data_IF_861235941771
#
_entry.id   IF_861235941771
#
_cell.length_a   1.000
_cell.length_b   1.000
_cell.length_c   1.000
_cell.angle_alpha   90.00
_cell.angle_beta   90.00
_cell.angle_gamma   90.00
#
_symmetry.space_group_name_H-M   'P 1'
#
loop_
_entity.id
_entity.type
_entity.pdbx_description
1 polymer ?
#
# COMPACT_ATOMS: atom_id res chain seq x y z
N UNK A 1 -7.46 -19.17 5.20
CA UNK A 1 -7.94 -17.97 4.68
C UNK A 1 -8.57 -17.35 3.99
N UNK A 2 -9.21 -16.61 4.02
CA UNK A 2 -9.50 -15.56 2.44
C UNK A 2 -8.71 -14.91 2.20
N UNK A 3 -8.30 -13.97 0.77
CA UNK A 3 -7.54 -13.19 0.81
C UNK A 3 -7.82 -12.75 -0.86
N UNK A 4 -8.01 -11.78 -0.91
CA UNK A 4 -8.49 -11.12 -2.36
C UNK A 4 -6.91 -11.36 -3.05
N UNK A 5 -7.05 -11.76 -4.26
CA UNK A 5 -6.09 -11.66 -5.10
C UNK A 5 -6.58 -11.48 -6.60
N UNK A 6 -5.46 -10.52 -7.34
CA UNK A 6 -6.06 -10.15 -8.74
C UNK A 6 -5.15 -11.09 -9.94
N UNK A 7 -5.70 -11.26 -10.93
CA UNK A 7 -5.24 -11.60 -12.01
C UNK A 7 -5.58 -11.24 -13.13
N UNK A 8 -5.05 -11.22 -14.40
CA UNK A 8 -4.58 -10.74 -15.64
C UNK A 8 -6.53 -10.73 -16.02
N UNK A 9 -7.48 -11.22 -15.59
CA UNK A 9 -8.61 -10.92 -16.17
C UNK A 9 -9.54 -10.34 -15.30
N UNK A 10 -9.33 -10.72 -13.35
CA UNK A 10 -10.41 -10.15 -12.39
C UNK A 10 -9.58 -10.10 -11.16
N UNK A 11 -10.63 -9.85 -10.41
CA UNK A 11 -10.34 -9.74 -8.78
C UNK A 11 -11.01 -10.48 -8.25
N UNK A 12 -10.53 -12.00 -7.34
CA UNK A 12 -11.51 -13.10 -6.52
C UNK A 12 -11.29 -13.22 -5.62
N UNK A 13 -11.66 -13.39 -4.12
CA UNK A 13 -11.80 -13.85 -3.39
C UNK A 13 -10.85 -15.61 -3.46
N UNK A 14 -9.59 -15.86 -3.22
CA UNK A 14 -8.83 -17.26 -2.71
C UNK A 14 -9.21 -17.93 -1.07
N UNK A 15 -9.54 -19.04 -0.82
CA UNK A 15 -9.23 -19.71 -0.07
C UNK A 15 -7.48 -20.30 -0.03
N UNK A 16 -7.14 -19.51 1.33
CA UNK A 16 -5.76 -20.15 1.04
C UNK A 16 -5.12 -20.79 2.37
N UNK A 17 -4.16 -21.68 2.63
CA UNK A 17 -3.63 -21.83 4.14
C UNK A 17 -3.22 -20.29 4.49
N UNK A 18 -3.02 -20.19 6.01
CA UNK A 18 -3.09 -19.55 7.12
C UNK A 18 -1.38 -19.00 6.86
N UNK A 19 -0.97 -17.69 6.66
CA UNK A 19 0.43 -17.33 6.73
C UNK A 19 1.43 -18.14 7.76
N UNK A 20 2.53 -18.67 7.17
CA UNK A 20 3.52 -18.74 8.57
C UNK A 20 4.48 -17.83 9.47
N UNK A 21 4.06 -18.22 10.67
CA UNK A 21 4.61 -16.75 11.76
C UNK A 21 6.19 -16.93 11.10
N UNK A 22 7.21 -16.13 10.89
CA UNK A 22 8.71 -16.21 11.30
C UNK A 22 9.11 -15.43 12.19
N UNK A 23 10.13 -15.24 12.58
CA UNK A 23 11.10 -14.10 13.29
C UNK A 23 11.44 -12.59 13.02
N UNK A 24 11.14 -12.31 13.98
CA UNK A 24 10.77 -10.65 13.94
C UNK A 24 9.42 -10.36 13.40
N UNK A 25 8.45 -10.99 12.90
CA UNK A 25 7.31 -11.23 12.36
C UNK A 25 5.95 -11.22 13.43
N UNK A 26 4.87 -10.45 13.46
CA UNK A 26 3.66 -9.97 13.72
C UNK A 26 2.39 -10.76 12.88
N UNK A 27 1.34 -11.79 13.30
CA UNK A 27 0.47 -12.12 12.73
C UNK A 27 -0.40 -11.66 13.69
N UNK A 28 -1.21 -11.15 12.55
CA UNK A 28 -2.65 -10.00 12.79
C UNK A 28 -3.80 -10.68 12.02
N UNK A 29 -5.02 -10.98 12.79
CA UNK A 29 -6.81 -10.84 12.34
C UNK A 29 -6.88 -9.50 11.90
N UNK A 30 -7.08 -9.65 10.84
CA UNK A 30 -7.58 -8.32 10.07
C UNK A 30 -8.76 -7.85 10.00
N UNK A 31 -9.58 -6.62 11.02
CA UNK A 31 -10.56 -6.26 11.03
C UNK A 31 -10.47 -5.05 9.88
N UNK A 32 -10.20 -4.76 9.36
CA UNK A 32 -10.53 -3.71 8.09
C UNK A 32 -8.77 -3.57 7.53
N UNK A 33 -9.26 -3.53 6.20
CA UNK A 33 -8.41 -3.10 4.88
C UNK A 33 -8.65 -2.40 4.29
N UNK A 34 -7.76 -1.26 4.10
CA UNK A 34 -7.82 0.18 3.17
C UNK A 34 -7.64 0.07 1.76
N UNK A 35 -8.76 0.45 1.22
CA UNK A 35 -8.72 0.33 -0.29
C UNK A 35 -7.95 1.90 -0.90
N UNK A 36 -6.82 1.42 -1.35
CA UNK A 36 -6.79 2.66 -2.50
C UNK A 36 -6.32 2.80 -4.32
N UNK A 37 -7.52 3.01 -4.53
CA UNK A 37 -8.26 2.82 -5.48
C UNK A 37 -7.16 3.49 -6.87
N UNK A 38 -6.58 4.22 -6.82
CA UNK A 38 -5.03 4.87 -7.52
C UNK A 38 -4.23 3.86 -7.58
N UNK A 39 -3.81 3.39 -6.33
CA UNK A 39 -2.72 2.07 -6.46
C UNK A 39 -3.24 1.23 -7.02
N UNK A 40 -4.19 0.58 -6.39
CA UNK A 40 -5.12 -0.44 -7.12
C UNK A 40 -5.15 -0.77 -8.16
N UNK A 41 -5.67 0.15 -9.03
CA UNK A 41 -5.52 0.16 -10.46
C UNK A 41 -4.53 0.02 -11.28
N UNK A 42 -3.53 0.85 -10.55
CA UNK A 42 -2.02 0.82 -11.33
C UNK A 42 -1.59 -0.62 -11.31
N UNK A 43 -1.66 -1.34 -10.03
CA UNK A 43 -1.04 -2.83 -9.89
C UNK A 43 -2.23 -3.77 -11.11
N UNK A 44 -3.76 -3.23 -11.48
CA UNK A 44 -4.21 -4.06 -12.10
C UNK A 44 -4.16 -4.01 -13.70
N UNK A 45 -3.76 -2.35 -14.00
CA UNK A 45 -3.13 -2.03 -15.64
C UNK A 45 -2.05 -2.66 -15.84
N UNK A 46 -0.68 -2.47 -14.54
CA UNK A 46 0.12 -3.16 -15.24
C UNK A 46 0.73 -5.08 -15.74
N UNK A 47 -0.76 -5.67 -14.34
CA UNK A 47 -0.71 -7.00 -14.95
C UNK A 47 -1.71 -7.06 -16.15
N UNK A 48 -2.36 -6.48 -16.76
CA UNK A 48 -2.93 -6.69 -18.07
C UNK A 48 -2.22 -6.19 -18.82
N UNK A 49 -1.37 -5.23 -18.86
CA UNK A 49 -0.50 -5.14 -19.57
C UNK A 49 0.07 -5.74 -20.46
N UNK A 50 0.86 -7.30 -19.39
CA UNK A 50 1.43 -7.97 -19.85
C UNK A 50 1.02 -9.22 -20.43
N UNK A 51 -0.33 -9.73 -20.50
CA UNK A 51 -1.13 -10.32 -20.99
C UNK A 51 -1.15 -9.97 -22.63
N UNK A 52 -1.38 -8.64 -23.19
CA UNK A 52 -1.79 -8.23 -23.74
C UNK A 52 -0.24 -8.54 -25.14
N UNK A 53 1.22 -8.75 -24.26
CA UNK A 53 2.22 -8.78 -24.94
C UNK A 53 2.41 -9.79 -26.09
N UNK A 54 1.61 -10.70 -26.56
CA UNK A 54 1.76 -11.78 -27.83
C UNK A 54 1.28 -10.39 -28.76
N UNK A 55 0.85 -9.28 -28.96
CA UNK A 55 0.62 -8.84 -30.18
C UNK A 55 1.37 -7.53 -30.60
N UNK A 56 1.72 -7.30 -32.00
CA UNK A 56 2.74 -6.90 -32.20
C UNK A 56 2.79 -5.02 -32.25
N UNK A 57 2.36 -4.20 -31.06
CA UNK A 57 2.46 -2.94 -30.72
C UNK A 57 3.41 -2.45 -30.02
N UNK A 58 4.09 -3.74 -29.73
CA UNK A 58 5.31 -3.66 -28.31
C UNK A 58 5.89 -2.28 -28.73
N UNK A 59 6.30 -2.09 -29.93
CA UNK A 59 7.39 -0.99 -30.20
C UNK A 59 6.95 0.48 -29.82
N UNK A 60 5.56 0.74 -30.03
CA UNK A 60 5.17 1.78 -29.87
C UNK A 60 4.56 2.52 -28.69
N UNK A 61 4.42 1.43 -27.64
CA UNK A 61 3.84 2.16 -26.44
C UNK A 61 5.19 1.82 -24.88
N UNK A 62 6.20 1.29 -25.36
CA UNK A 62 7.80 1.07 -24.72
C UNK A 62 8.10 2.87 -24.33
N UNK A 63 8.33 3.48 -25.75
CA UNK A 63 8.31 4.86 -25.42
C UNK A 63 7.58 5.54 -24.58
N UNK A 64 6.61 5.36 -24.33
CA UNK A 64 5.76 6.02 -23.76
C UNK A 64 5.60 5.26 -22.46
N UNK A 65 5.90 4.55 -21.95
CA UNK A 65 6.07 3.58 -20.75
C UNK A 65 7.46 4.24 -20.04
N UNK A 66 8.45 4.01 -20.89
CA UNK A 66 9.91 4.65 -20.51
C UNK A 66 9.89 5.82 -20.23
N UNK A 67 9.25 6.74 -20.85
CA UNK A 67 8.77 8.33 -20.30
C UNK A 67 8.14 8.10 -19.32
N UNK A 68 6.80 7.32 -18.62
CA UNK A 68 6.26 7.81 -17.86
C UNK A 68 7.20 6.89 -16.61
N UNK A 69 7.70 5.84 -16.76
CA UNK A 69 8.67 5.29 -15.41
C UNK A 69 10.04 5.84 -15.16
N UNK A 70 10.54 6.74 -16.48
CA UNK A 70 11.42 7.77 -15.96
C UNK A 70 11.12 8.54 -14.92
N UNK A 71 9.60 8.89 -15.46
CA UNK A 71 9.19 10.15 -14.44
C UNK A 71 9.01 9.86 -12.95
N UNK A 72 8.45 8.79 -12.94
CA UNK A 72 8.14 8.04 -11.42
C UNK A 72 9.64 7.36 -10.70
N UNK A 73 10.71 7.11 -11.40
CA UNK A 73 12.08 6.77 -11.07
C UNK A 73 12.59 7.75 -10.19
N UNK A 74 12.45 9.00 -10.12
CA UNK A 74 12.96 9.83 -9.33
C UNK A 74 12.55 9.96 -8.03
N UNK A 75 11.37 9.08 -7.29
CA UNK A 75 10.43 9.42 -6.47
C UNK A 75 10.56 7.70 -5.90
N UNK A 76 11.69 7.19 -5.59
CA UNK A 76 11.58 5.95 -4.82
C UNK A 76 10.53 4.82 -4.84
N UNK A 77 9.42 5.04 -6.06
CA UNK A 77 9.09 3.37 -6.21
C UNK A 77 8.85 2.32 -7.08
N UNK A 78 10.72 2.42 -7.34
CA UNK A 78 11.81 1.80 -8.08
C UNK A 78 11.49 0.45 -7.13
N UNK A 79 11.65 -0.01 -6.19
CA UNK A 79 11.90 -1.49 -5.14
C UNK A 79 10.10 -2.03 -5.55
N UNK A 80 9.20 -0.96 -5.53
CA UNK A 80 7.59 -1.91 -5.57
C UNK A 80 7.46 -2.52 -6.60
N UNK A 81 8.14 -1.69 -7.88
CA UNK A 81 7.61 -2.20 -9.49
C UNK A 81 9.04 -3.45 -9.43
N UNK A 82 10.22 -3.47 -9.55
CA UNK A 82 10.78 -3.98 -9.13
C UNK A 82 10.77 -5.63 -8.37
N UNK A 83 10.88 -5.72 -7.36
CA UNK A 83 9.80 -6.73 -6.85
C UNK A 83 8.56 -7.25 -7.31
N UNK A 84 7.47 -6.63 -8.31
CA UNK A 84 6.71 -7.31 -9.09
C UNK A 84 7.50 -7.39 -10.33
N UNK A 85 8.28 -7.15 -10.80
CA UNK A 85 8.94 -7.60 -12.19
C UNK A 85 9.72 -8.89 -12.35
N UNK A 86 10.14 -9.14 -10.70
CA UNK A 86 10.79 -10.01 -10.58
C UNK A 86 10.77 -11.28 -9.82
N UNK A 87 9.35 -11.43 -9.32
CA UNK A 87 8.28 -12.62 -9.16
C UNK A 87 7.62 -12.69 -10.27
N UNK A 88 6.91 -11.73 -11.23
CA UNK A 88 6.79 -12.04 -12.39
C UNK A 88 7.49 -12.88 -13.27
N UNK A 89 8.71 -12.65 -13.46
CA UNK A 89 10.10 -13.04 -13.86
C UNK A 89 10.21 -14.87 -13.83
N UNK A 90 10.39 -14.58 -12.28
CA UNK A 90 10.49 -16.36 -11.51
C UNK A 90 9.50 -17.35 -12.10
N UNK A 91 8.13 -17.25 -12.64
CA UNK A 91 7.34 -18.05 -13.04
C UNK A 91 7.44 -18.62 -14.27
N UNK A 92 8.40 -19.17 -14.58
CA UNK A 92 8.61 -19.52 -16.22
C UNK A 92 7.84 -20.78 -16.34
N UNK A 93 6.67 -20.87 -15.96
CA UNK A 93 5.39 -22.29 -16.87
C UNK A 93 4.49 -21.44 -16.64
N UNK A 94 3.04 -21.50 -17.70
CA UNK A 94 1.96 -20.80 -17.89
C UNK A 94 0.89 -21.13 -17.04
N UNK A 95 1.41 -20.86 -15.69
CA UNK A 95 0.31 -20.04 -14.65
C UNK A 95 -0.28 -19.16 -14.67
N UNK A 96 -1.22 -19.33 -14.45
CA UNK A 96 -2.02 -17.80 -14.02
C UNK A 96 -1.34 -16.77 -12.89
N UNK A 97 -1.03 -15.72 -13.35
CA UNK A 97 -0.40 -14.43 -12.05
C UNK A 97 -1.26 -14.57 -11.57
N UNK A 98 -1.15 -14.52 -10.26
CA UNK A 98 -1.81 -13.98 -8.93
C UNK A 98 -1.33 -12.82 -7.74
N UNK A 99 -1.97 -12.10 -7.61
CA UNK A 99 -1.16 -10.69 -7.33
C UNK A 99 -2.24 -10.24 -6.17
N UNK A 100 -1.45 -10.39 -4.84
CA UNK A 100 -2.25 -9.94 -3.30
C UNK A 100 -2.31 -8.46 -3.47
N UNK A 101 -3.26 -7.99 -3.50
CA UNK A 101 -4.03 -6.72 -3.22
C UNK A 101 -3.93 -6.20 -1.66
N UNK A 102 -3.82 -4.65 -1.76
CA UNK A 102 -3.42 -4.25 -0.43
C UNK A 102 -2.13 -4.31 0.21
N UNK A 103 -1.88 -3.31 1.41
CA UNK A 103 -1.26 -2.61 1.63
C UNK A 103 -0.91 -1.89 3.32
N UNK A 104 -2.41 -1.39 3.55
CA UNK A 104 -2.48 -1.22 4.58
C UNK A 104 -3.85 -1.81 5.17
N UNK A 105 -3.80 -2.17 6.50
CA UNK A 105 -4.88 -2.79 7.17
C UNK A 105 -4.92 -2.21 8.33
N UNK A 106 -6.00 -2.94 9.54
CA UNK A 106 -5.96 -2.99 11.14
C UNK A 106 -6.54 -4.21 11.50
N UNK A 107 -5.90 -5.09 12.92
CA UNK A 107 -6.37 -5.67 13.22
C UNK A 107 -5.67 -6.18 14.28
N UNK A 108 -6.28 -7.34 15.11
CA UNK A 108 -5.75 -7.64 16.48
C UNK A 108 -4.59 -8.71 16.51
N UNK A 109 -3.67 -8.83 17.03
CA UNK A 109 -2.58 -9.60 17.27
C UNK A 109 -2.82 -10.81 17.67
N UNK A 110 -2.89 -11.46 16.79
CA UNK A 110 -3.37 -13.24 17.23
C UNK A 110 -1.97 -13.89 17.79
N UNK A 111 -0.44 -13.98 17.18
CA UNK A 111 0.86 -14.45 17.63
C UNK A 111 1.91 -13.45 17.16
N UNK A 112 3.29 -13.17 18.06
CA UNK A 112 4.13 -13.03 17.77
C UNK A 112 5.07 -14.04 17.48
N UNK A 113 6.09 -13.65 16.48
CA UNK A 113 7.29 -14.67 16.03
C UNK A 113 8.55 -14.10 17.07
N UNK A 114 9.12 -15.26 17.17
CA UNK A 114 10.73 -14.83 17.64
C UNK A 114 11.21 -13.72 17.80
N UNK A 115 11.51 -12.64 18.70
CA UNK A 115 12.50 -11.84 18.32
C UNK A 115 11.81 -10.51 18.68
N UNK A 116 10.04 -10.71 18.45
CA UNK A 116 9.44 -9.66 18.98
C UNK A 116 8.92 -9.47 20.31
N UNK A 117 9.17 -7.37 20.45
CA UNK A 117 9.40 -7.48 21.70
C UNK A 117 8.48 -6.05 22.03
N UNK A 118 8.14 -5.60 21.03
CA UNK A 118 7.11 -4.56 21.23
C UNK A 118 5.69 -4.51 21.63
N UNK A 119 4.86 -5.87 20.62
CA UNK A 119 3.57 -6.67 20.70
C UNK A 119 3.26 -7.71 21.30
N UNK A 120 2.11 -7.86 21.66
CA UNK A 120 1.69 -9.41 22.48
C UNK A 120 0.38 -9.35 21.95
N UNK A 121 -0.20 -10.96 21.70
CA UNK A 121 -1.32 -11.66 21.46
C UNK A 121 -2.56 -10.50 22.33
N UNK A 122 -3.73 -9.93 21.36
CA UNK A 122 -4.23 -9.37 22.13
C UNK A 122 -3.93 -7.57 21.51
N UNK A 123 -3.39 -7.42 21.53
CA UNK A 123 -3.01 -5.70 20.83
C UNK A 123 -3.93 -5.38 19.86
N UNK A 124 -4.25 -4.35 19.70
CA UNK A 124 -5.02 -3.64 18.50
C UNK A 124 -4.04 -3.02 17.69
N UNK A 125 -3.71 -3.11 16.61
CA UNK A 125 -2.32 -2.68 15.87
C UNK A 125 -3.40 -2.10 14.38
N UNK A 126 -2.02 -1.23 13.87
CA UNK A 126 -2.49 -0.92 12.55
C UNK A 126 -0.75 -1.67 11.51
N UNK A 127 -1.10 -1.80 10.45
CA UNK A 127 -0.17 -2.68 9.56
C UNK A 127 0.04 -1.61 7.67
N UNK A 128 1.13 -1.75 7.77
CA UNK A 128 1.63 -0.78 6.74
C UNK A 128 2.35 -2.00 5.80
N UNK A 129 2.51 -2.20 4.39
CA UNK A 129 3.83 -2.71 3.13
C UNK A 129 2.94 -3.21 2.51
N UNK A 130 3.03 -3.22 1.51
CA UNK A 130 3.20 -3.92 0.04
C UNK A 130 3.58 -5.12 0.15
N UNK A 131 2.80 -6.28 -0.31
CA UNK A 131 2.85 -7.67 0.02
C UNK A 131 2.67 -7.99 1.27
N UNK A 132 2.62 -7.37 2.29
CA UNK A 132 2.24 -7.73 3.75
C UNK A 132 1.08 -7.77 4.35
N UNK A 133 0.46 -6.20 4.87
CA UNK A 133 -0.62 -5.90 5.03
C UNK A 133 -1.75 -5.75 3.72
N UNK A 134 -1.96 -6.85 3.48
CA UNK A 134 -2.92 -7.27 2.04
C UNK A 134 -4.42 -7.39 2.43
N UNK A 135 -5.51 -7.42 1.08
CA UNK A 135 -7.11 -7.66 1.43
C UNK A 135 -6.91 -8.95 2.01
N UNK A 136 -6.94 -9.40 3.26
CA UNK A 136 -6.96 -10.77 3.58
C UNK A 136 -6.97 -11.00 5.19
N UNK A 137 -7.41 -12.18 5.62
CA UNK A 137 -8.15 -12.61 7.06
C UNK A 137 -7.60 -12.47 7.82
N UNK A 138 -5.73 -12.81 7.35
CA UNK A 138 -4.70 -13.25 8.77
C UNK A 138 -3.64 -12.48 8.03
N UNK A 139 -2.92 -11.78 8.27
CA UNK A 139 -1.68 -10.68 7.47
C UNK A 139 -0.41 -11.24 8.68
N UNK A 140 1.14 -11.95 7.60
CA UNK A 140 2.41 -11.87 8.65
C UNK A 140 2.85 -10.13 8.22
N UNK A 141 3.15 -9.81 9.25
CA UNK A 141 3.86 -8.49 8.97
C UNK A 141 5.08 -8.49 10.36
N UNK A 142 6.12 -8.12 9.47
CA UNK A 142 7.21 -7.39 10.25
C UNK A 142 6.93 -6.46 11.54
N UNK A 143 7.56 -6.74 12.17
CA UNK A 143 7.46 -5.65 13.74
C UNK A 143 7.79 -3.97 13.34
N UNK A 144 8.95 -4.07 12.66
CA UNK A 144 8.55 -2.49 11.91
C UNK A 144 7.75 -1.61 11.12
N UNK A 145 6.92 -2.71 10.74
CA UNK A 145 5.64 -2.24 9.63
C UNK A 145 4.36 -2.08 10.43
N UNK A 146 4.66 -2.50 12.26
CA UNK A 146 3.08 -2.58 12.77
C UNK A 146 2.96 -1.44 13.80
N UNK A 147 2.11 -1.02 13.90
CA UNK A 147 2.17 0.49 15.16
C UNK A 147 1.02 -0.21 15.97
N UNK A 148 0.70 0.44 17.23
CA UNK A 148 -0.31 -0.27 18.34
C UNK A 148 -1.56 1.22 17.39
N UNK A 149 -2.49 0.81 17.84
CA UNK A 149 -3.59 2.07 17.49
C UNK A 149 -4.25 2.32 18.85
N UNK A 150 -4.06 3.93 18.84
CA UNK A 150 -4.57 4.57 19.78
C UNK A 150 -6.17 4.57 20.34
N UNK A 151 -5.98 4.43 21.73
CA UNK A 151 -7.57 4.08 22.31
C UNK A 151 -8.77 5.24 21.42
N UNK A 152 -8.40 6.03 20.95
CA UNK A 152 -9.50 7.28 20.54
C UNK A 152 -9.48 7.37 19.22
N UNK A 153 -8.68 5.84 18.72
CA UNK A 153 -8.48 6.11 17.02
C UNK A 153 -9.62 4.50 16.77
N UNK A 154 -10.19 4.72 15.78
CA UNK A 154 -11.18 4.11 15.20
C UNK A 154 -9.96 2.85 14.87
N UNK A 155 -10.52 1.43 14.72
CA UNK A 155 -9.57 0.21 14.08
C UNK A 155 -10.22 0.58 12.61
N UNK A 156 -11.38 0.92 11.74
CA UNK A 156 -11.50 1.50 10.71
C UNK A 156 -10.50 2.39 10.14
N UNK A 157 -10.67 3.91 10.76
CA UNK A 157 -9.88 4.84 10.51
C UNK A 157 -7.97 3.79 10.39
N UNK A 158 -7.74 3.54 11.50
CA UNK A 158 -6.37 3.36 11.47
C UNK A 158 -6.20 1.95 10.45
N UNK A 159 -6.84 1.49 9.83
CA UNK A 159 -6.55 1.19 8.51
C UNK A 159 -6.01 1.62 7.02
N UNK A 160 -5.76 3.24 7.73
CA UNK A 160 -5.49 3.80 6.38
C UNK A 160 -4.51 4.60 6.59
N UNK A 161 -3.54 3.50 7.59
CA UNK A 161 -1.86 3.75 8.17
C UNK A 161 -1.09 4.11 7.32
N UNK A 162 -0.94 3.44 6.25
CA UNK A 162 -0.36 3.76 5.49
C UNK A 162 -0.12 4.46 4.78
N UNK A 163 -1.21 5.02 4.11
CA UNK A 163 -1.80 6.48 3.32
C UNK A 163 -1.27 7.65 4.17
N UNK A 164 -1.82 7.47 5.64
CA UNK A 164 -1.54 8.82 6.60
C UNK A 164 -0.05 8.89 6.30
N UNK A 165 0.94 7.53 6.74
CA UNK A 165 2.08 7.60 6.59
C UNK A 165 2.49 8.29 5.26
N UNK A 166 2.11 8.26 3.99
CA UNK A 166 2.78 8.94 2.71
C UNK A 166 2.27 10.57 2.73
N UNK A 167 1.22 10.92 3.17
CA UNK A 167 0.65 11.82 3.36
C UNK A 167 1.44 13.01 4.55
N UNK A 168 1.89 12.45 5.43
CA UNK A 168 2.57 13.01 6.56
C UNK A 168 4.28 13.23 6.05
N UNK A 169 5.00 12.36 5.67
CA UNK A 169 6.21 11.98 4.79
C UNK A 169 6.00 13.52 3.64
N UNK A 170 5.41 13.31 3.08
CA UNK A 170 5.15 14.69 2.02
C UNK A 170 5.52 16.10 3.03
N UNK A 171 4.21 16.49 4.28
CA UNK A 171 4.35 17.31 4.92
C UNK A 171 5.58 17.76 5.39
N UNK A 172 6.25 16.61 6.36
CA UNK A 172 7.73 16.57 6.49
C UNK A 172 8.61 17.44 5.42
N UNK A 173 8.10 16.59 4.04
CA UNK A 173 9.48 17.09 3.35
C UNK A 173 9.32 18.45 2.55
N UNK A 174 7.87 18.93 2.73
CA UNK A 174 7.93 20.34 2.29
C UNK A 174 8.63 21.23 3.51
N UNK A 175 8.82 21.21 4.38
CA UNK A 175 9.99 21.91 5.77
C UNK A 175 8.88 23.18 5.98
N UNK A 176 7.43 23.36 5.76
CA UNK A 176 6.36 24.36 5.83
C UNK A 176 6.56 24.34 7.56
N UNK A 177 6.79 25.90 7.93
CA UNK A 177 7.05 26.17 9.16
C UNK A 177 5.72 26.76 9.73
N UNK A 178 5.54 27.57 11.02
CA UNK A 178 4.54 28.05 11.94
C UNK A 178 3.68 29.39 11.22
N UNK A 179 2.39 28.81 10.39
CA UNK A 179 2.12 30.08 9.85
C UNK A 179 2.20 30.28 8.40
N UNK A 180 3.08 29.58 8.07
CA UNK A 180 3.28 29.74 5.93
C UNK A 180 1.78 29.59 5.69
N UNK A 181 1.65 29.97 4.28
CA UNK A 181 0.55 29.70 3.00
C UNK A 181 1.58 28.39 2.12
N UNK A 182 0.46 27.96 2.11
CA UNK A 182 0.79 26.15 1.04
C UNK A 182 -0.21 25.80 0.50
N UNK A 183 0.56 25.68 -1.26
CA UNK A 183 -0.41 25.32 -1.84
C UNK A 183 -0.39 23.79 -2.21
N UNK A 184 -1.65 22.74 -1.99
CA UNK A 184 -1.49 21.93 -2.40
C UNK A 184 -2.17 21.31 -3.82
N UNK A 185 -1.57 20.87 -4.70
CA UNK A 185 -1.95 20.73 -5.60
C UNK A 185 -2.75 19.04 -5.97
N UNK A 186 -3.79 18.87 -6.42
CA UNK A 186 -4.00 17.72 -6.43
C UNK A 186 -5.35 17.23 -5.04
N UNK A 187 -6.21 17.24 -4.99
CA UNK A 187 -7.70 16.94 -3.42
C UNK A 187 -7.42 15.62 -3.77
N UNK A 188 -6.90 14.39 -4.30
CA UNK A 188 -7.30 13.02 -4.17
C UNK A 188 -6.45 12.91 -2.53
N UNK A 189 -7.27 11.55 -2.17
CA UNK A 189 -7.12 11.08 -0.77
C UNK A 189 -5.76 11.85 -0.17
N UNK A 190 -4.53 11.34 -0.64
CA UNK A 190 -3.14 12.06 -0.21
C UNK A 190 -2.95 13.07 -0.02
N UNK A 191 -3.88 14.16 -1.43
CA UNK A 191 -3.47 15.68 -1.07
C UNK A 191 -4.17 16.18 0.23
N UNK A 192 -5.80 15.04 0.36
CA UNK A 192 -6.98 15.85 1.44
C UNK A 192 -6.02 15.75 2.60
N UNK A 193 -5.35 14.60 2.91
CA UNK A 193 -4.90 14.09 4.47
C UNK A 193 -3.37 15.25 4.26
N UNK A 194 -2.76 15.49 3.34
CA UNK A 194 -1.60 16.44 4.02
C UNK A 194 -2.05 17.70 4.00
N UNK A 195 -3.31 18.28 3.12
CA UNK A 195 -4.03 19.25 3.57
C UNK A 195 -4.74 19.70 5.12
N UNK A 196 -5.28 18.60 5.36
CA UNK A 196 -5.52 18.60 6.75
C UNK A 196 -4.64 18.64 7.80
N UNK A 197 -3.27 17.54 7.41
CA UNK A 197 -1.52 17.76 8.60
C UNK A 197 -1.67 19.35 8.76
N UNK A 198 -1.62 19.67 7.38
CA UNK A 198 -1.09 21.03 7.35
C UNK A 198 -2.03 22.06 8.08
N UNK A 199 -3.08 22.22 7.87
CA UNK A 199 -4.00 22.99 8.79
C UNK A 199 -3.65 22.87 10.13
N UNK A 200 -3.70 22.02 10.70
CA UNK A 200 -3.56 20.95 12.37
C UNK A 200 -2.08 21.34 12.41
N UNK A 201 -1.28 21.43 11.69
CA UNK A 201 -0.21 22.35 12.21
C UNK A 201 0.40 23.90 11.83
N UNK A 202 -1.17 24.46 11.80
CA UNK A 202 -1.07 26.01 11.71
C UNK A 202 -0.90 26.98 10.13
N UNK A 203 -0.44 25.55 8.99
CA UNK A 203 -0.44 26.61 7.83
C UNK A 203 -1.53 26.72 7.44
N UNK A 204 -1.44 27.89 6.56
CA UNK A 204 -2.91 28.19 5.81
C UNK A 204 -2.76 27.77 4.48
N UNK A 205 -3.77 26.89 4.21
CA UNK A 205 -3.75 25.97 2.99
C UNK A 205 -4.18 26.43 1.81
N UNK A 206 -4.18 26.38 0.77
CA UNK A 206 -4.55 26.51 -0.45
C UNK A 206 -4.65 25.14 -1.27
N UNK A 207 -5.75 24.35 -1.65
CA UNK A 207 -6.37 23.48 -2.30
C UNK A 207 -6.26 23.61 -3.73
N UNK A 208 -5.81 23.24 -4.66
CA UNK A 208 -5.86 23.21 -5.85
C UNK A 208 -6.13 22.11 -6.55
N UNK A 209 -7.41 21.94 -7.50
CA UNK A 209 -7.82 20.49 -8.25
C UNK A 209 -8.37 21.00 -9.66
N UNK A 210 -8.27 20.16 -10.11
CA UNK A 210 -9.21 19.96 -11.60
C UNK A 210 -10.66 20.24 -11.56
N UNK A 211 -11.35 19.34 -10.72
CA UNK A 211 -12.50 19.16 -10.36
C UNK A 211 -12.89 19.99 -9.57
#
# INVERSE_FOLDING_TARGET
>A
MKQILATSENIKVYDLPAPLLQTGTVLVEVNYSFISSGTELTTLNAIQSKTDITDSNFKKNSERLKKLVSHLQSHGIKKTISVIQERISSNGTGGEILVPLGYSCSGRVVSIGEGVTLFKPGDLVACAGANKATHSELVVVPENLVVHVPKECSMKDASSVAVGAIAMQAVRRSEVALGESVAVIGLGLVGLLSAKMLQCSGARVLGIDID
#
